data_IF_655503822699
#
_entry.id   IF_655503822699
#
_cell.length_a   1.000
_cell.length_b   1.000
_cell.length_c   1.000
_cell.angle_alpha   90.00
_cell.angle_beta   90.00
_cell.angle_gamma   90.00
#
_symmetry.space_group_name_H-M   'P 1'
#
loop_
_entity.id
_entity.type
_entity.pdbx_description
1 polymer ?
#
# COMPACT_ATOMS: atom_id res chain seq x y z
N UNK A 1 -24.18 -3.14 -6.12
CA UNK A 1 -22.03 -2.90 -6.01
C UNK A 1 -21.45 -2.12 -6.15
N UNK A 2 -20.18 -1.92 -5.34
CA UNK A 2 -19.36 -0.24 -5.19
C UNK A 2 -18.99 -0.29 -6.76
N UNK A 3 -18.91 1.00 -7.35
CA UNK A 3 -18.40 1.72 -8.17
C UNK A 3 -16.69 1.61 -7.87
N UNK A 4 -16.11 1.80 -9.25
CA UNK A 4 -14.97 0.66 -9.57
C UNK A 4 -13.88 2.30 -8.59
N UNK A 5 -13.01 1.70 -7.90
CA UNK A 5 -12.14 2.60 -7.66
C UNK A 5 -11.47 3.84 -8.44
N UNK A 6 -11.61 5.13 -8.63
CA UNK A 6 -10.83 5.83 -9.39
C UNK A 6 -9.16 5.92 -9.16
N UNK A 7 -8.42 5.60 -8.09
CA UNK A 7 -7.07 5.23 -8.07
C UNK A 7 -6.64 4.06 -7.16
N UNK A 8 -7.22 2.93 -7.97
CA UNK A 8 -6.95 1.89 -6.81
C UNK A 8 -5.14 1.40 -6.46
N UNK A 9 -5.34 1.19 -5.33
CA UNK A 9 -3.90 1.14 -4.81
C UNK A 9 -4.18 -0.51 -4.58
N UNK A 10 -3.39 -1.25 -5.34
CA UNK A 10 -3.63 -2.72 -4.98
C UNK A 10 -1.97 -3.47 -4.20
N UNK A 11 -2.39 -4.16 -2.99
CA UNK A 11 -0.85 -4.73 -2.17
C UNK A 11 -1.74 -6.22 -2.36
N UNK A 12 -0.68 -6.51 -3.18
CA UNK A 12 -0.57 -8.37 -3.11
C UNK A 12 0.32 -9.21 -2.20
N UNK A 13 0.03 -10.02 -1.16
CA UNK A 13 0.90 -10.04 -0.16
C UNK A 13 1.31 -11.61 -0.31
N UNK A 14 2.80 -12.10 -0.04
CA UNK A 14 2.86 -13.47 -0.09
C UNK A 14 3.55 -13.33 1.36
N UNK A 15 3.30 -12.85 1.52
CA UNK A 15 3.92 -12.87 3.18
C UNK A 15 3.23 -12.68 3.96
N UNK A 16 3.01 -12.60 5.27
CA UNK A 16 2.00 -11.61 6.29
C UNK A 16 2.78 -10.19 6.04
N UNK A 17 2.41 -9.20 6.03
CA UNK A 17 2.87 -7.72 5.75
C UNK A 17 1.95 -7.15 6.40
N UNK A 18 2.71 -5.64 6.92
CA UNK A 18 2.09 -4.73 7.98
C UNK A 18 1.79 -3.74 7.24
N UNK A 19 0.33 -3.37 6.62
CA UNK A 19 0.70 -2.02 5.46
C UNK A 19 -0.15 -0.86 6.18
N UNK A 20 0.32 0.60 6.01
CA UNK A 20 -0.58 2.21 6.57
C UNK A 20 -0.49 2.74 5.01
N UNK A 21 -1.33 3.00 5.05
CA UNK A 21 -1.54 4.27 4.22
C UNK A 21 -2.33 5.23 4.93
N UNK A 22 -1.50 6.30 4.38
CA UNK A 22 -1.96 7.74 4.85
C UNK A 22 -1.98 8.90 4.13
N UNK A 23 -3.11 9.72 4.11
CA UNK A 23 -2.92 11.18 3.75
C UNK A 23 -2.17 12.22 3.97
N UNK A 24 -1.02 12.48 2.54
CA UNK A 24 0.28 13.39 3.51
C UNK A 24 -0.64 14.47 4.15
N UNK A 25 -1.71 15.26 3.51
CA UNK A 25 -2.00 16.39 4.11
C UNK A 25 -2.29 16.62 5.14
N UNK A 26 -3.08 15.58 6.29
CA UNK A 26 -4.24 15.35 6.60
C UNK A 26 -3.52 14.95 7.88
N UNK A 27 -2.23 13.92 7.50
CA UNK A 27 -2.06 12.42 8.40
C UNK A 27 -3.16 11.50 8.99
N UNK A 28 -4.41 11.60 8.10
CA UNK A 28 -5.39 10.39 8.26
C UNK A 28 -5.25 9.22 7.21
N UNK A 29 -5.29 8.31 8.42
CA UNK A 29 -5.39 6.83 8.02
C UNK A 29 -6.32 6.60 7.18
N UNK A 30 -6.11 6.14 6.12
CA UNK A 30 -6.93 5.35 5.14
C UNK A 30 -6.89 3.48 5.40
N UNK A 31 -5.80 3.43 5.79
CA UNK A 31 -5.76 1.70 6.05
C UNK A 31 -4.96 1.88 7.14
N UNK A 32 -4.71 0.66 7.79
CA UNK A 32 -3.99 0.35 8.69
C UNK A 32 -4.06 -1.49 9.27
N UNK A 33 -3.69 -2.46 8.57
CA UNK A 33 -3.56 -3.54 8.83
C UNK A 33 -2.79 -4.52 8.42
N UNK A 34 -2.58 -5.51 8.98
CA UNK A 34 -1.66 -7.18 8.68
C UNK A 34 -2.71 -7.37 7.18
N UNK A 35 -2.11 -7.39 5.84
CA UNK A 35 -2.05 -8.20 5.14
C UNK A 35 -1.79 -10.04 4.83
N UNK A 36 -2.62 -10.59 5.08
CA UNK A 36 -2.13 -12.26 5.30
C UNK A 36 -1.60 -12.57 3.50
N UNK A 37 -0.64 -13.17 4.16
CA UNK A 37 -0.09 -14.30 2.79
C UNK A 37 -1.02 -15.39 1.84
N UNK A 38 -1.19 -14.17 0.70
CA UNK A 38 -1.97 -14.89 -0.25
C UNK A 38 -3.76 -14.15 -0.84
N UNK A 39 -3.63 -12.88 0.33
CA UNK A 39 -4.23 -12.06 0.35
C UNK A 39 -3.97 -10.46 -0.54
N UNK A 40 -5.18 -10.08 -1.27
CA UNK A 40 -5.01 -8.48 -1.96
C UNK A 40 -5.94 -7.87 -1.42
N UNK A 41 -5.37 -6.82 -0.70
CA UNK A 41 -5.81 -5.42 -0.47
C UNK A 41 -6.43 -4.38 -1.32
N UNK A 42 -7.25 -3.86 -1.71
CA UNK A 42 -7.45 -2.76 -2.61
C UNK A 42 -8.13 -1.60 -2.13
N UNK A 43 -7.37 -0.23 -2.22
CA UNK A 43 -7.46 1.01 -1.20
C UNK A 43 -8.09 1.97 -2.73
N UNK A 44 -8.82 3.13 -2.32
CA UNK A 44 -9.18 4.27 -3.22
C UNK A 44 -8.37 4.94 -2.23
N UNK A 45 -7.22 5.70 -3.05
CA UNK A 45 -6.32 6.36 -2.79
C UNK A 45 -6.53 7.90 -3.23
N UNK A 46 -6.32 9.02 -2.25
CA UNK A 46 -6.39 10.54 -2.84
C UNK A 46 -5.07 10.99 -2.52
N UNK A 47 -4.79 11.28 -3.56
CA UNK A 47 -3.44 11.88 -3.88
C UNK A 47 -3.28 13.26 -3.19
N UNK A 48 -1.72 13.73 -2.25
CA UNK A 48 -0.80 12.66 -2.38
C UNK A 48 -1.15 12.32 -1.09
N UNK A 49 -0.62 10.89 -1.12
CA UNK A 49 -0.57 9.62 0.20
C UNK A 49 0.96 9.61 0.15
N UNK A 50 1.00 8.38 1.53
CA UNK A 50 2.20 7.65 1.79
C UNK A 50 1.91 6.56 2.68
N UNK A 51 2.64 5.70 2.14
CA UNK A 51 2.40 4.18 2.14
C UNK A 51 3.72 3.57 3.20
N UNK A 52 3.62 3.12 4.62
CA UNK A 52 4.64 2.18 5.00
C UNK A 52 4.24 0.72 4.79
N UNK A 53 5.40 -0.44 4.40
CA UNK A 53 5.12 -1.63 4.58
C UNK A 53 5.86 -2.09 5.08
N UNK A 54 5.64 -3.13 6.25
CA UNK A 54 6.51 -3.91 7.03
C UNK A 54 6.86 -5.32 6.12
N UNK A 55 7.57 -5.80 6.39
CA UNK A 55 8.20 -6.90 5.84
C UNK A 55 7.84 -6.42 4.03
N UNK A 56 8.46 -6.08 3.18
CA UNK A 56 8.15 -5.44 2.06
C UNK A 56 8.47 -6.15 1.25
N UNK A 57 9.63 -7.02 1.15
CA UNK A 57 10.01 -7.85 0.49
C UNK A 57 8.89 -9.27 -0.29
N UNK A 58 8.11 -9.05 0.64
CA UNK A 58 7.04 -10.25 0.55
C UNK A 58 5.39 -9.57 -0.11
N UNK A 59 5.58 -8.08 -0.35
CA UNK A 59 4.88 -7.60 -1.48
C UNK A 59 4.81 -6.56 -2.63
N UNK A 60 3.95 -6.92 -3.48
CA UNK A 60 4.09 -6.14 -4.65
C UNK A 60 2.72 -5.41 -4.31
N UNK A 61 3.06 -4.01 -5.13
CA UNK A 61 2.17 -3.59 -4.90
C UNK A 61 2.11 -2.51 -6.28
N UNK A 62 0.46 -2.05 -6.38
CA UNK A 62 0.31 -1.13 -8.41
C UNK A 62 -0.75 -0.26 -7.69
N UNK A 63 -0.74 0.82 -8.43
CA UNK A 63 -1.18 2.20 -8.12
C UNK A 63 -1.88 2.63 -9.51
N UNK A 64 -3.29 2.13 -9.89
CA UNK A 64 -4.07 2.73 -11.34
C UNK A 64 -3.26 1.48 -12.38
N UNK A 65 -3.22 0.04 -11.80
CA UNK A 65 -2.53 -0.91 -12.68
C UNK A 65 -0.78 -1.13 -12.96
N UNK A 66 -0.44 0.19 -12.25
CA UNK A 66 1.00 0.07 -12.72
C UNK A 66 2.00 -0.21 -11.42
N UNK A 67 3.07 -0.75 -11.51
CA UNK A 67 3.46 -1.64 -10.49
C UNK A 67 3.94 -0.20 -9.82
N UNK A 68 4.28 -0.19 -8.62
CA UNK A 68 5.32 0.93 -7.75
C UNK A 68 6.82 -0.21 -7.20
N UNK A 69 7.57 0.45 -7.51
CA UNK A 69 9.04 0.14 -7.04
C UNK A 69 8.58 0.20 -5.48
N UNK A 70 9.00 -0.97 -4.69
CA UNK A 70 9.02 -1.09 -3.35
C UNK A 70 10.57 -1.69 -2.69
N UNK A 71 11.21 -0.46 -2.10
CA UNK A 71 12.21 -0.61 -2.17
C UNK A 71 12.55 -0.98 -0.32
N UNK A 72 13.22 -2.31 -0.37
CA UNK A 72 12.78 -2.34 1.46
C UNK A 72 14.09 -2.16 1.60
N UNK A 73 14.19 -1.33 2.80
CA UNK A 73 15.56 -0.90 3.77
C UNK A 73 16.08 -1.95 4.27
N UNK A 74 17.30 -1.54 5.18
CA UNK A 74 18.05 -2.95 5.95
C UNK A 74 17.09 -3.72 6.97
N UNK A 75 15.90 -2.80 7.34
CA UNK A 75 14.84 -3.41 8.05
C UNK A 75 13.99 -3.91 7.44
N UNK A 76 13.73 -4.30 6.34
CA UNK A 76 12.66 -4.88 5.10
C UNK A 76 11.45 -4.03 5.45
N UNK A 77 11.64 -2.60 5.63
CA UNK A 77 10.61 -1.78 5.85
C UNK A 77 10.24 -1.02 4.43
N UNK A 78 9.00 -0.75 3.65
CA UNK A 78 9.44 0.09 2.75
C UNK A 78 8.47 1.76 3.21
N UNK A 79 9.00 2.99 2.57
CA UNK A 79 8.32 3.54 2.91
C UNK A 79 7.76 4.35 1.24
N UNK A 80 6.70 4.63 0.62
CA UNK A 80 6.38 5.44 -0.61
C UNK A 80 5.64 6.46 -0.27
N UNK A 81 5.93 7.71 -1.12
CA UNK A 81 5.41 9.23 -0.53
C UNK A 81 5.07 9.48 -2.11
N UNK A 82 3.36 9.45 -2.54
CA UNK A 82 3.31 9.46 -3.62
C UNK A 82 2.25 10.69 -3.77
N UNK A 83 3.00 11.77 -4.82
CA UNK A 83 2.36 13.28 -4.83
C UNK A 83 1.33 13.25 -6.22
#
# INVERSE_FOLDING_TARGET
MAAPAKNPLVFNAQEDSWIEVKRAGSNSVVLSRIVKAGETEVVDVTEPFSVVIGNAAGVQASLRGAPLDIKAGSSNVARLNVK
#
